data_IF_345662032847
#
_entry.id   IF_345662032847
#
_cell.length_a   1.000
_cell.length_b   1.000
_cell.length_c   1.000
_cell.angle_alpha   90.00
_cell.angle_beta   90.00
_cell.angle_gamma   90.00
#
_symmetry.space_group_name_H-M   'P 1'
#
loop_
_entity.id
_entity.type
_entity.pdbx_description
1 polymer ?
#
# COMPACT_ATOMS: atom_id res chain seq x y z
N UNK A 1 1.69 -10.67 -12.56
CA UNK A 1 1.17 -9.69 -13.66
C UNK A 1 0.03 -8.66 -13.02
N UNK A 2 -1.07 -9.49 -11.96
CA UNK A 2 -2.25 -8.57 -11.45
C UNK A 2 -1.62 -7.57 -9.96
N UNK A 3 -0.74 -8.47 -9.68
CA UNK A 3 0.17 -7.18 -8.34
C UNK A 3 0.70 -5.66 -8.96
N UNK A 4 1.42 -6.66 -9.86
CA UNK A 4 2.39 -4.89 -10.74
C UNK A 4 1.61 -4.10 -11.50
N UNK A 5 0.45 -4.48 -12.00
CA UNK A 5 -0.94 -3.37 -12.84
C UNK A 5 -1.46 -2.74 -11.97
N UNK A 6 -1.68 -3.10 -10.39
CA UNK A 6 -2.14 -2.61 -8.98
C UNK A 6 -1.17 -1.72 -8.65
N UNK A 7 -0.02 -1.80 -8.30
CA UNK A 7 1.33 -1.28 -8.11
C UNK A 7 1.22 0.01 -8.57
N UNK A 8 1.03 -0.07 -10.45
CA UNK A 8 1.14 1.35 -11.33
C UNK A 8 0.30 1.87 -11.14
N UNK A 9 -0.99 1.56 -11.18
CA UNK A 9 -2.33 2.13 -10.86
C UNK A 9 -1.86 3.18 -9.62
N UNK A 10 -1.54 2.75 -8.70
CA UNK A 10 -1.28 3.47 -6.87
C UNK A 10 -0.28 4.81 -7.59
N UNK A 11 1.12 4.50 -8.42
CA UNK A 11 1.47 5.68 -8.72
C UNK A 11 0.93 6.46 -9.66
N UNK A 12 0.14 5.94 -10.82
CA UNK A 12 -0.62 6.90 -11.82
C UNK A 12 -1.74 7.77 -11.07
N UNK A 13 -2.16 7.06 -9.85
CA UNK A 13 -2.94 7.86 -8.62
C UNK A 13 -2.38 9.05 -8.09
N UNK A 14 -1.17 9.00 -8.32
CA UNK A 14 0.04 9.73 -7.19
C UNK A 14 -0.13 9.65 -5.90
N UNK A 15 -0.57 8.46 -5.86
CA UNK A 15 -0.58 7.60 -4.15
C UNK A 15 1.16 7.63 -3.36
N UNK A 16 1.25 8.42 -2.57
CA UNK A 16 2.74 8.48 -2.02
C UNK A 16 2.87 7.22 -0.60
N UNK A 17 1.68 6.72 -0.35
CA UNK A 17 1.57 5.87 1.03
C UNK A 17 1.01 4.44 1.17
N UNK A 18 1.31 3.73 1.28
CA UNK A 18 0.14 2.56 1.61
C UNK A 18 0.19 1.84 2.96
N UNK A 19 -0.43 2.10 3.77
CA UNK A 19 -0.67 1.29 4.88
C UNK A 19 -1.26 0.07 5.22
N UNK A 20 -0.53 -0.51 5.53
CA UNK A 20 -0.34 -1.78 5.64
C UNK A 20 -0.46 -2.70 6.88
N UNK A 21 -1.86 -3.47 7.34
CA UNK A 21 -1.96 -4.49 7.57
C UNK A 21 -1.85 -5.81 6.92
N UNK A 22 -0.70 -6.36 6.67
CA UNK A 22 -0.20 -7.38 6.25
C UNK A 22 -0.62 -9.06 6.65
N UNK A 23 -0.84 -9.81 5.44
CA UNK A 23 -1.66 -10.79 6.05
C UNK A 23 -0.62 -11.84 4.94
N UNK A 24 -0.85 -13.03 4.86
CA UNK A 24 -0.12 -14.31 4.24
C UNK A 24 -0.66 -14.36 2.39
N UNK A 25 -1.92 -13.58 2.65
CA UNK A 25 -2.50 -13.86 1.25
C UNK A 25 -1.84 -12.49 0.18
N UNK A 26 -0.96 -11.45 1.43
CA UNK A 26 -0.51 -10.59 0.73
C UNK A 26 1.23 -10.99 -0.22
N UNK A 27 1.38 -11.77 -0.54
CA UNK A 27 2.70 -12.18 -0.45
C UNK A 27 3.04 -12.08 -2.23
N UNK A 28 2.19 -12.04 -2.68
CA UNK A 28 2.61 -11.57 -4.81
C UNK A 28 2.56 -10.47 -4.35
N UNK A 29 2.13 -9.53 -3.78
CA UNK A 29 2.22 -7.95 -3.68
C UNK A 29 3.38 -7.78 -3.49
N UNK A 30 3.99 -8.25 -2.10
CA UNK A 30 5.35 -8.35 -1.34
C UNK A 30 6.63 -8.54 -2.59
N UNK A 31 6.03 -9.54 -2.73
CA UNK A 31 7.10 -10.45 -4.39
C UNK A 31 7.41 -9.14 -5.03
N UNK A 32 6.26 -8.44 -5.79
CA UNK A 32 6.44 -7.85 -6.48
C UNK A 32 7.07 -6.33 -6.69
N UNK A 33 6.77 -6.12 -5.29
CA UNK A 33 7.54 -5.15 -4.51
C UNK A 33 8.93 -5.15 -4.26
N UNK A 34 9.39 -6.13 -4.00
CA UNK A 34 10.91 -6.64 -4.19
C UNK A 34 11.48 -6.85 -4.97
N UNK A 35 11.18 -7.47 -6.23
CA UNK A 35 10.92 -7.07 -7.97
C UNK A 35 11.55 -5.68 -8.26
N UNK A 36 10.53 -4.48 -8.00
CA UNK A 36 10.75 -3.13 -8.47
C UNK A 36 11.33 -2.64 -7.31
N UNK A 37 12.09 -2.95 -6.20
CA UNK A 37 12.91 -2.52 -5.59
C UNK A 37 14.18 -2.69 -6.19
N UNK A 38 14.09 -3.66 -6.27
CA UNK A 38 15.69 -4.35 -7.41
C UNK A 38 15.86 -3.55 -8.78
N UNK A 39 15.00 -3.30 -9.31
CA UNK A 39 15.03 -2.68 -10.80
C UNK A 39 14.42 -0.98 -10.60
N UNK A 40 14.72 -1.00 -9.47
CA UNK A 40 14.63 0.86 -9.48
C UNK A 40 13.55 2.07 -9.42
N UNK A 41 12.52 1.01 -9.87
CA UNK A 41 10.86 0.63 -10.16
C UNK A 41 10.14 1.47 -9.09
N UNK A 42 9.19 2.91 -9.04
CA UNK A 42 8.82 3.32 -7.81
C UNK A 42 7.36 2.92 -7.42
N UNK A 43 7.14 2.36 -6.61
CA UNK A 43 5.88 2.54 -5.56
C UNK A 43 5.70 3.10 -4.12
N UNK A 44 4.55 3.22 -3.80
CA UNK A 44 4.05 4.01 -2.76
C UNK A 44 5.18 3.81 -1.34
N UNK A 45 5.39 4.23 -0.54
CA UNK A 45 6.02 4.14 0.88
C UNK A 45 5.31 2.94 1.55
N UNK A 46 5.75 2.28 1.69
CA UNK A 46 4.76 0.88 2.73
C UNK A 46 4.82 1.63 4.11
N UNK A 47 3.58 1.82 5.05
CA UNK A 47 4.33 2.31 6.30
C UNK A 47 3.33 0.74 6.82
N UNK A 48 4.24 0.29 8.03
CA UNK A 48 2.93 -1.33 8.63
C UNK A 48 2.08 -0.76 9.66
N UNK A 49 0.96 -1.42 9.74
CA UNK A 49 0.35 -0.66 11.12
C UNK A 49 -0.04 -2.24 11.65
N UNK A 50 0.12 -2.37 12.43
CA UNK A 50 -0.04 -3.58 13.81
C UNK A 50 -1.63 -3.65 13.47
N UNK A 51 -2.50 -3.07 13.13
CA UNK A 51 -4.07 -3.42 12.75
C UNK A 51 -5.07 -2.00 11.94
N UNK A 52 -5.91 -3.09 11.26
CA UNK A 52 -6.57 -2.39 10.54
C UNK A 52 -7.17 -1.00 10.67
N UNK A 53 -7.99 -0.83 12.30
CA UNK A 53 -8.45 0.53 12.41
C UNK A 53 -7.29 1.61 12.39
N UNK A 54 -5.86 1.50 12.95
CA UNK A 54 -4.97 2.45 12.91
C UNK A 54 -4.04 2.51 11.30
N UNK A 55 -4.28 1.41 10.35
CA UNK A 55 -4.30 2.06 9.39
C UNK A 55 -4.88 3.00 8.28
N UNK A 56 -6.47 2.48 8.76
CA UNK A 56 -7.24 3.19 7.98
C UNK A 56 -7.23 4.71 8.96
N UNK A 57 -7.13 5.12 9.94
CA UNK A 57 -7.27 5.86 10.32
C UNK A 57 -6.09 6.92 10.36
N UNK A 58 -4.49 6.19 10.09
CA UNK A 58 -3.96 7.36 9.23
C UNK A 58 -4.20 7.61 7.82
N UNK A 59 -5.06 6.49 6.95
CA UNK A 59 -5.29 7.40 5.59
C UNK A 59 -6.06 8.25 5.73
N UNK A 60 -7.27 8.54 6.86
CA UNK A 60 -7.98 9.22 7.05
C UNK A 60 -7.20 10.71 7.52
N UNK A 61 -6.59 10.48 8.58
CA UNK A 61 -5.58 11.82 8.96
C UNK A 61 -4.30 12.40 7.55
N UNK A 62 -4.08 11.52 6.92
CA UNK A 62 -3.61 11.80 5.94
C UNK A 62 -4.41 12.91 4.84
N UNK A 63 -5.40 12.17 4.49
CA UNK A 63 -6.46 12.67 3.64
C UNK A 63 -7.03 14.32 4.23
N UNK A 64 -7.36 13.92 5.20
CA UNK A 64 -7.61 15.42 5.89
C UNK A 64 -6.67 16.77 6.11
N UNK A 65 -5.20 16.29 6.03
CA UNK A 65 -3.89 17.16 6.20
C UNK A 65 -3.72 17.69 4.37
N UNK A 66 -3.83 16.73 3.93
CA UNK A 66 -2.95 17.23 2.41
C UNK A 66 -4.38 17.09 1.21
N UNK A 67 -5.56 17.03 1.07
CA UNK A 67 -6.91 16.75 0.60
C UNK A 67 -6.07 15.00 -0.52
N UNK A 68 -5.29 14.40 -0.37
CA UNK A 68 -4.76 13.85 -1.47
C UNK A 68 -4.93 12.07 -1.32
N UNK A 69 -5.46 11.32 -2.44
CA UNK A 69 -5.69 10.21 -2.11
C UNK A 69 -5.01 9.12 -1.72
N UNK A 70 -5.31 8.10 -0.61
CA UNK A 70 -4.83 7.36 0.35
C UNK A 70 -5.05 5.78 -0.45
N UNK A 71 -4.11 4.84 -0.11
CA UNK A 71 -4.17 3.38 -0.14
C UNK A 71 -4.43 2.78 1.26
N UNK A 72 -4.96 1.74 1.48
CA UNK A 72 -4.83 0.89 2.61
C UNK A 72 -5.03 -0.38 2.31
N UNK A 73 -3.77 -1.47 2.81
CA UNK A 73 -4.11 -2.77 2.64
C UNK A 73 -4.15 -3.36 4.05
N UNK A 74 -5.37 -4.22 3.87
CA UNK A 74 -5.80 -5.12 5.49
C UNK A 74 -5.78 -6.38 5.20
N UNK A 75 -5.84 -7.12 5.87
CA UNK A 75 -5.64 -8.57 5.61
C UNK A 75 -6.99 -8.79 6.40
N UNK A 76 -7.57 -9.87 6.27
CA UNK A 76 -8.53 -10.54 7.27
C UNK A 76 -8.22 -11.94 7.23
N UNK A 77 -8.80 -12.46 8.62
CA UNK A 77 -8.54 -13.62 9.32
C UNK A 77 -10.50 -13.95 8.52
N UNK A 78 -9.95 -14.97 7.37
CA UNK A 78 -11.66 -15.65 7.49
C UNK A 78 -11.98 -16.67 8.90
#
# INVERSE_FOLDING_TARGET
>A
MTASYWLEAMNEMGIDYLFCNMGTDHAPIIETMAQWRKEGRKYPQVILCPHENTAVHMAIGYYRATGRAQAVLVHVDA
#
